data_IF_829665537859
#
_entry.id   IF_829665537859
#
_cell.length_a   1.000
_cell.length_b   1.000
_cell.length_c   1.000
_cell.angle_alpha   90.00
_cell.angle_beta   90.00
_cell.angle_gamma   90.00
#
_symmetry.space_group_name_H-M   'P 1'
#
loop_
_entity.id
_entity.type
_entity.pdbx_description
1 polymer ?
#
# COMPACT_ATOMS: atom_id res chain seq x y z
N UNK A 1 10.46 -2.19 -48.99
CA UNK A 1 12.38 -2.10 -48.83
C UNK A 1 12.73 -1.70 -47.42
N UNK A 2 13.62 -3.01 -47.32
CA UNK A 2 14.70 -2.90 -46.78
C UNK A 2 14.91 -2.66 -44.78
N UNK A 3 14.77 -3.89 -43.72
CA UNK A 3 15.15 -4.76 -43.18
C UNK A 3 16.59 -4.46 -42.52
N UNK A 4 16.62 -4.13 -41.63
CA UNK A 4 17.80 -4.47 -41.08
C UNK A 4 17.69 -4.97 -39.75
N UNK A 5 18.17 -5.96 -39.70
CA UNK A 5 18.44 -6.83 -38.59
C UNK A 5 19.35 -6.59 -38.13
N UNK A 6 19.95 -6.55 -36.79
CA UNK A 6 21.25 -6.36 -35.98
C UNK A 6 21.25 -7.33 -34.72
N UNK A 7 21.70 -8.15 -34.92
CA UNK A 7 22.23 -9.76 -34.44
C UNK A 7 24.04 -9.36 -33.91
N UNK A 8 23.74 -8.87 -32.61
CA UNK A 8 25.02 -8.95 -32.13
C UNK A 8 25.07 -10.04 -31.33
N UNK A 9 25.96 -11.31 -31.70
CA UNK A 9 26.20 -12.30 -30.39
C UNK A 9 28.14 -12.02 -30.48
N UNK A 10 28.28 -11.92 -28.99
CA UNK A 10 29.27 -11.63 -28.43
C UNK A 10 29.73 -12.49 -27.41
N UNK A 11 30.85 -13.86 -27.62
CA UNK A 11 30.80 -14.94 -26.53
C UNK A 11 32.16 -14.11 -25.75
N UNK A 12 32.00 -15.60 -24.85
CA UNK A 12 33.07 -15.80 -24.05
C UNK A 12 34.26 -15.05 -23.33
N UNK A 13 34.44 -14.75 -21.94
CA UNK A 13 35.56 -14.95 -21.62
C UNK A 13 35.52 -16.11 -20.27
N UNK A 14 35.98 -16.95 -20.25
CA UNK A 14 36.32 -17.57 -19.22
C UNK A 14 37.51 -17.02 -18.37
N UNK A 15 37.49 -17.43 -16.99
CA UNK A 15 38.70 -18.23 -16.20
C UNK A 15 38.17 -17.62 -15.03
N UNK A 16 38.26 -17.99 -14.06
CA UNK A 16 38.80 -19.17 -13.63
C UNK A 16 39.08 -18.67 -12.00
N UNK A 17 39.09 -18.96 -10.91
CA UNK A 17 39.98 -19.44 -9.80
C UNK A 17 38.99 -19.15 -8.33
N UNK A 18 38.78 -20.32 -8.05
CA UNK A 18 39.35 -21.32 -6.74
C UNK A 18 39.21 -20.31 -5.29
N UNK A 19 38.34 -20.74 -4.61
CA UNK A 19 38.50 -21.00 -3.11
C UNK A 19 38.55 -19.87 -2.08
N UNK A 20 37.52 -19.62 -2.00
CA UNK A 20 37.18 -19.76 -0.30
C UNK A 20 36.11 -20.07 0.56
N UNK A 21 35.77 -21.45 1.09
CA UNK A 21 34.82 -21.89 2.28
C UNK A 21 34.11 -20.31 2.80
N UNK A 22 33.60 -19.80 2.32
CA UNK A 22 32.21 -18.84 3.14
C UNK A 22 31.64 -19.25 2.95
N UNK A 23 31.12 -20.01 4.40
CA UNK A 23 29.88 -20.34 4.99
C UNK A 23 28.69 -19.26 4.33
N UNK A 24 28.31 -19.40 3.37
CA UNK A 24 27.07 -18.60 2.64
C UNK A 24 26.02 -19.04 4.00
N UNK A 25 25.60 -17.77 5.01
CA UNK A 25 24.84 -17.90 5.78
C UNK A 25 23.32 -17.30 4.74
N UNK A 26 22.95 -18.72 4.11
CA UNK A 26 21.48 -18.09 3.38
C UNK A 26 20.26 -17.77 4.74
N UNK A 27 20.70 -16.52 4.64
CA UNK A 27 19.58 -16.02 5.38
C UNK A 27 18.57 -16.39 4.46
N UNK A 28 17.29 -16.91 5.23
CA UNK A 28 16.32 -17.14 4.60
C UNK A 28 15.70 -16.36 4.16
N UNK A 29 15.64 -15.86 2.73
CA UNK A 29 14.44 -14.60 2.59
C UNK A 29 13.30 -15.01 2.88
N UNK A 30 12.73 -14.55 4.41
CA UNK A 30 11.45 -15.19 4.55
C UNK A 30 10.46 -14.53 3.28
N UNK A 31 9.62 -15.72 2.68
CA UNK A 31 9.19 -15.28 1.64
C UNK A 31 8.01 -14.18 2.30
N UNK A 32 8.04 -13.10 2.37
CA UNK A 32 6.70 -12.76 2.58
C UNK A 32 5.86 -12.91 1.51
N UNK A 33 4.68 -13.50 2.60
CA UNK A 33 3.71 -14.30 1.80
C UNK A 33 3.11 -12.87 1.33
N UNK A 34 3.05 -12.38 -0.19
CA UNK A 34 2.32 -11.39 -0.76
C UNK A 34 1.16 -11.57 -0.47
N UNK A 35 0.85 -11.15 0.73
CA UNK A 35 -0.81 -10.90 1.50
C UNK A 35 -1.42 -10.02 0.07
N UNK A 36 -2.58 -10.67 -0.59
CA UNK A 36 -3.20 -10.45 -1.80
C UNK A 36 -4.53 -10.18 -1.32
N UNK A 37 -5.46 -9.06 -1.64
CA UNK A 37 -6.34 -8.84 -1.20
C UNK A 37 -7.58 -9.70 -1.55
N UNK A 38 -8.34 -10.03 -0.78
CA UNK A 38 -9.35 -11.23 -1.10
C UNK A 38 -10.02 -11.14 -2.43
N UNK A 39 -10.33 -11.52 -3.14
CA UNK A 39 -11.36 -11.37 -4.07
C UNK A 39 -13.00 -10.68 -4.38
N UNK A 40 -13.43 -10.95 -2.88
CA UNK A 40 -14.47 -10.33 -2.51
C UNK A 40 -14.46 -8.68 -2.31
N UNK A 41 -13.28 -8.47 -1.69
CA UNK A 41 -12.95 -7.29 -1.33
C UNK A 41 -12.12 -6.45 -2.45
N UNK A 42 -11.58 -7.46 -3.77
CA UNK A 42 -10.54 -6.53 -4.42
C UNK A 42 -11.15 -5.83 -5.88
N UNK A 43 -12.63 -6.62 -6.33
CA UNK A 43 -13.11 -6.00 -7.06
C UNK A 43 -14.29 -4.75 -6.50
N UNK A 44 -14.85 -4.64 -5.86
CA UNK A 44 -15.73 -2.83 -5.60
C UNK A 44 -14.21 -2.20 -5.10
N UNK A 45 -12.74 -2.59 -4.60
CA UNK A 45 -11.83 -1.58 -4.31
C UNK A 45 -11.35 -0.90 -6.18
N UNK A 46 -11.41 -2.07 -6.58
CA UNK A 46 -10.76 -1.62 -7.93
C UNK A 46 -11.82 -0.73 -8.58
N UNK A 47 -13.14 -0.81 -8.78
CA UNK A 47 -14.24 0.06 -8.83
C UNK A 47 -13.96 1.60 -8.03
N UNK A 48 -13.63 1.27 -7.17
CA UNK A 48 -13.06 2.61 -5.68
C UNK A 48 -12.35 2.87 -6.69
N UNK A 49 -10.79 2.97 -7.03
CA UNK A 49 -9.79 3.42 -7.86
C UNK A 49 -10.32 3.72 -9.31
N UNK A 50 -11.05 3.16 -9.88
CA UNK A 50 -11.29 4.23 -11.59
C UNK A 50 -12.72 5.53 -11.00
N UNK A 51 -12.85 5.33 -10.08
CA UNK A 51 -13.97 6.51 -9.40
C UNK A 51 -12.93 7.36 -9.05
N UNK A 52 -12.37 6.95 -7.92
CA UNK A 52 -10.83 8.01 -7.78
C UNK A 52 -10.20 8.57 -8.86
N UNK A 53 -9.93 7.77 -9.68
CA UNK A 53 -9.29 8.41 -10.96
C UNK A 53 -9.36 9.68 -11.44
N UNK A 54 -11.28 9.19 -11.62
CA UNK A 54 -12.00 10.20 -12.24
C UNK A 54 -12.64 11.38 -11.31
N UNK A 55 -12.02 11.91 -10.23
CA UNK A 55 -12.13 12.54 -8.85
C UNK A 55 -14.03 12.37 -8.37
N UNK A 56 -14.66 11.24 -8.60
CA UNK A 56 -15.63 10.45 -8.24
C UNK A 56 -15.63 10.32 -6.61
N UNK A 57 -15.15 11.36 -5.82
CA UNK A 57 -15.18 10.59 -4.56
C UNK A 57 -16.42 10.29 -3.74
N UNK A 58 -17.28 10.56 -4.03
CA UNK A 58 -18.82 10.03 -3.34
C UNK A 58 -18.93 8.21 -4.41
N UNK A 59 -18.86 8.70 -5.36
CA UNK A 59 -18.94 6.98 -5.72
C UNK A 59 -17.70 6.12 -5.72
N UNK A 60 -16.60 6.62 -5.26
CA UNK A 60 -15.40 5.86 -4.54
C UNK A 60 -15.30 5.44 -3.17
N UNK A 61 -16.30 6.46 -2.69
CA UNK A 61 -16.52 5.96 -1.03
C UNK A 61 -17.61 4.94 -1.05
N UNK A 62 -18.71 4.92 -1.81
CA UNK A 62 -19.69 4.15 -2.26
C UNK A 62 -19.11 2.13 -2.64
N UNK A 63 -18.38 2.55 -3.37
CA UNK A 63 -17.49 1.26 -3.66
C UNK A 63 -16.21 0.66 -2.63
N UNK A 64 -15.86 1.82 -1.79
CA UNK A 64 -14.62 1.26 -0.62
C UNK A 64 -16.35 0.54 0.39
N UNK A 65 -17.27 1.39 0.75
CA UNK A 65 -18.15 0.81 1.43
C UNK A 65 -18.07 -0.47 1.40
N UNK A 66 -18.77 -1.01 0.15
CA UNK A 66 -19.16 -1.86 -0.52
C UNK A 66 -18.18 -2.84 -0.49
N UNK A 67 -16.56 -2.86 -0.54
CA UNK A 67 -15.73 -3.59 -0.09
C UNK A 67 -15.59 -3.47 1.55
N UNK A 68 -15.95 -2.95 2.57
CA UNK A 68 -16.19 -2.82 3.79
C UNK A 68 -17.20 -4.01 4.23
N UNK A 69 -18.35 -4.02 3.56
CA UNK A 69 -19.60 -4.68 3.70
C UNK A 69 -18.83 -6.43 3.80
N UNK A 70 -17.75 -6.19 2.65
CA UNK A 70 -17.30 -8.18 2.42
C UNK A 70 -17.18 -8.68 3.65
N UNK A 71 -18.26 -10.07 3.36
CA UNK A 71 -17.94 -11.30 4.57
C UNK A 71 -16.58 -11.78 4.72
N UNK A 72 -15.93 -12.20 5.70
CA UNK A 72 -14.77 -12.98 5.73
C UNK A 72 -13.15 -11.98 5.22
N UNK A 73 -13.52 -10.96 5.38
CA UNK A 73 -12.34 -10.07 5.38
C UNK A 73 -11.05 -10.13 6.04
N UNK A 74 -10.00 -10.42 5.55
CA UNK A 74 -9.22 -10.62 6.23
C UNK A 74 -8.10 -8.84 7.17
N UNK A 75 -7.51 -9.41 8.02
CA UNK A 75 -6.61 -8.13 8.66
C UNK A 75 -5.86 -6.86 7.05
N UNK A 76 -6.05 -7.61 6.42
CA UNK A 76 -4.96 -7.20 5.50
C UNK A 76 -5.70 -6.29 4.40
N UNK A 77 -6.87 -7.34 3.82
CA UNK A 77 -8.07 -6.74 3.54
C UNK A 77 -8.50 -4.98 3.75
N UNK A 78 -8.76 -5.15 5.35
CA UNK A 78 -9.02 -4.03 6.24
C UNK A 78 -7.96 -3.26 5.85
N UNK A 79 -6.70 -3.44 5.89
CA UNK A 79 -5.62 -2.29 6.13
C UNK A 79 -5.79 -1.34 4.43
N UNK A 80 -6.31 -2.39 3.56
CA UNK A 80 -6.28 -1.64 1.69
C UNK A 80 -7.41 -0.73 1.80
N UNK A 81 -8.42 -1.32 2.76
CA UNK A 81 -9.61 -0.66 2.33
C UNK A 81 -9.34 1.24 3.45
N UNK A 82 -8.99 0.51 4.41
CA UNK A 82 -8.37 2.05 5.27
C UNK A 82 -7.82 2.90 4.69
N UNK A 83 -6.32 2.21 3.66
CA UNK A 83 -5.77 3.27 2.97
C UNK A 83 -6.36 3.47 1.52
N UNK A 84 -7.41 3.38 1.01
CA UNK A 84 -7.90 3.81 0.20
C UNK A 84 -9.18 5.28 0.69
N UNK A 85 -9.58 4.39 2.02
CA UNK A 85 -10.83 5.47 2.63
C UNK A 85 -10.41 7.10 3.26
N UNK A 86 -9.09 6.70 4.31
CA UNK A 86 -8.27 7.84 4.66
C UNK A 86 -8.33 9.29 3.25
N UNK A 87 -7.71 8.32 2.23
CA UNK A 87 -7.13 9.36 1.28
C UNK A 87 -8.24 9.71 0.39
N UNK A 88 -9.39 9.01 0.31
CA UNK A 88 -10.68 9.93 -0.27
C UNK A 88 -11.51 10.87 0.59
N UNK A 89 -11.54 10.81 2.24
CA UNK A 89 -11.08 11.37 2.69
C UNK A 89 -10.57 12.70 2.99
N UNK A 90 -9.04 12.67 2.58
CA UNK A 90 -7.94 13.74 2.59
C UNK A 90 -8.71 14.39 1.45
N UNK A 91 -8.70 14.02 0.06
CA UNK A 91 -9.51 14.71 -0.56
C UNK A 91 -10.64 15.47 -0.77
N UNK A 92 -11.54 14.67 -0.07
CA UNK A 92 -12.64 15.64 0.10
C UNK A 92 -12.50 16.79 1.29
N UNK A 93 -11.03 16.84 2.02
CA UNK A 93 -11.00 18.00 3.26
C UNK A 93 -11.35 17.70 4.43
N UNK A 94 -12.47 15.91 4.79
CA UNK A 94 -12.23 15.65 5.52
C UNK A 94 -11.60 15.62 6.37
N UNK A 95 -10.92 15.97 7.06
CA UNK A 95 -9.54 15.99 7.74
C UNK A 95 -10.12 14.78 9.03
N UNK A 96 -10.79 15.20 9.77
CA UNK A 96 -11.13 14.50 10.97
C UNK A 96 -11.44 13.05 10.81
N UNK A 97 -12.26 12.16 9.71
CA UNK A 97 -12.69 11.09 9.27
C UNK A 97 -11.32 10.57 8.93
N UNK A 98 -10.56 11.30 8.00
CA UNK A 98 -9.35 11.04 7.58
C UNK A 98 -8.46 10.46 8.94
N UNK A 99 -8.01 11.41 9.79
CA UNK A 99 -7.19 11.21 11.21
C UNK A 99 -7.44 9.64 11.72
N UNK A 100 -8.95 9.51 12.02
CA UNK A 100 -9.67 8.14 12.54
C UNK A 100 -9.43 7.14 11.89
N UNK A 101 -9.23 7.12 10.31
CA UNK A 101 -9.05 5.80 9.58
C UNK A 101 -8.06 5.72 9.65
N UNK A 102 -6.67 6.94 9.69
CA UNK A 102 -5.23 6.83 9.46
C UNK A 102 -5.21 5.93 10.81
N UNK A 103 -5.61 6.70 11.85
CA UNK A 103 -5.47 5.67 13.25
C UNK A 103 -5.76 4.49 13.58
N UNK A 104 -6.61 4.03 13.02
CA UNK A 104 -7.02 2.45 12.55
C UNK A 104 -6.06 2.10 11.84
N UNK A 105 -5.39 2.12 11.03
CA UNK A 105 -4.21 1.62 10.10
C UNK A 105 -2.93 1.94 11.16
N UNK A 106 -2.90 2.67 11.60
CA UNK A 106 -1.60 2.58 12.76
C UNK A 106 -1.47 1.63 13.51
N UNK A 107 -2.80 1.69 13.80
CA UNK A 107 -2.92 0.09 15.18
C UNK A 107 -3.16 -0.39 14.63
N UNK A 108 -3.42 -1.05 13.22
CA UNK A 108 -3.78 -2.62 12.91
C UNK A 108 -2.54 -3.72 12.51
N UNK A 109 -1.08 -2.59 13.43
CA UNK A 109 0.41 -3.77 12.69
C UNK A 109 0.31 -4.30 11.29
N UNK A 110 -0.33 -3.96 10.26
CA UNK A 110 -0.28 -3.89 8.67
C UNK A 110 0.69 -3.47 8.02
N UNK A 111 0.62 -2.52 9.16
CA UNK A 111 1.48 -1.24 8.18
C UNK A 111 2.65 -2.08 8.27
N UNK A 112 4.03 -1.60 6.58
CA UNK A 112 5.30 -1.40 6.94
C UNK A 112 6.22 -0.35 8.19
N UNK A 113 7.25 -1.26 8.92
CA UNK A 113 7.66 -0.42 9.38
C UNK A 113 7.90 1.28 9.34
N UNK A 114 8.77 1.50 7.96
CA UNK A 114 9.20 2.15 7.40
C UNK A 114 8.17 3.40 7.56
N UNK A 115 6.64 2.88 7.20
CA UNK A 115 5.90 3.77 6.88
C UNK A 115 4.99 4.48 7.93
N UNK A 116 5.23 3.98 9.19
CA UNK A 116 4.71 4.57 10.20
C UNK A 116 5.11 5.51 10.76
N UNK A 117 6.24 6.12 10.99
CA UNK A 117 6.72 7.19 10.99
C UNK A 117 5.95 8.23 10.07
N UNK A 118 6.10 8.47 9.17
CA UNK A 118 5.40 9.05 8.21
C UNK A 118 4.23 9.34 8.86
N UNK A 119 3.41 8.25 8.82
CA UNK A 119 2.08 8.58 8.88
C UNK A 119 1.65 8.82 10.01
N UNK A 120 2.41 8.70 10.95
CA UNK A 120 2.22 9.04 12.74
C UNK A 120 2.20 10.86 12.24
N UNK A 121 3.23 10.89 11.43
CA UNK A 121 3.56 12.49 11.28
C UNK A 121 2.35 13.54 10.84
N UNK A 122 1.69 12.60 9.76
CA UNK A 122 0.66 13.41 8.71
C UNK A 122 -0.76 12.60 9.36
N UNK A 123 -0.90 11.67 10.77
CA UNK A 123 -1.77 11.72 11.47
C UNK A 123 -2.00 12.96 12.51
N UNK A 124 -0.96 13.54 13.13
CA UNK A 124 -0.94 14.52 13.97
C UNK A 124 -1.36 15.84 13.27
N UNK A 125 -0.70 16.19 11.68
CA UNK A 125 -1.17 17.41 10.87
C UNK A 125 -2.78 17.46 10.51
N UNK A 126 -2.97 15.84 10.31
CA UNK A 126 -4.54 15.69 10.51
C UNK A 126 -5.59 16.08 11.45
N UNK A 127 -4.98 15.80 12.56
CA UNK A 127 -5.69 16.34 13.96
C UNK A 127 -5.64 17.43 13.61
N UNK A 128 -4.46 18.23 13.84
CA UNK A 128 -4.43 19.73 13.91
C UNK A 128 -5.49 20.88 12.96
N UNK A 129 -5.19 19.79 11.77
CA UNK A 129 -6.12 20.58 10.60
C UNK A 129 -7.51 20.32 11.37
N UNK A 130 -7.89 19.43 11.75
CA UNK A 130 -9.55 19.25 12.62
C UNK A 130 -9.62 19.88 13.30
N UNK A 131 -8.87 20.26 14.07
CA UNK A 131 -8.73 21.51 15.15
C UNK A 131 -8.77 20.65 16.78
N UNK A 132 -8.03 19.56 16.68
CA UNK A 132 -8.29 18.40 17.31
C UNK A 132 -6.86 18.23 18.32
N UNK A 133 -6.47 19.33 18.94
CA UNK A 133 -4.83 19.53 19.17
C UNK A 133 -4.70 18.55 20.17
N UNK A 134 -5.18 18.91 21.21
CA UNK A 134 -4.97 17.60 21.89
C UNK A 134 -4.69 16.37 21.76
N UNK A 135 -5.16 15.80 20.23
CA UNK A 135 -4.46 14.33 19.63
C UNK A 135 -3.49 14.52 18.58
N UNK A 136 -3.50 15.87 18.83
CA UNK A 136 -2.23 16.09 17.79
C UNK A 136 -0.93 16.32 18.48
N UNK A 137 -0.88 16.35 19.46
CA UNK A 137 0.34 16.21 20.44
C UNK A 137 0.36 14.99 20.81
N UNK A 138 -0.32 13.69 20.89
CA UNK A 138 -0.22 13.03 21.43
C UNK A 138 0.93 11.71 20.83
#
# INVERSE_FOLDING_TARGET
MSKASFVLTGALAMAGWIGVAGTMLVVPATAQAQQKVSQKVGVPLKAAQESIAKKKWDAALGKIKEADAAPGKTAFDQYKINEMLWYVYLQQGRNADAARVLEGQIASGQMPAGEKVTRTKTLAQLYARAGSYGKAAA
#
